data_IF_834277074626
#
_entry.id   IF_834277074626
#
_cell.length_a   1.000
_cell.length_b   1.000
_cell.length_c   1.000
_cell.angle_alpha   90.00
_cell.angle_beta   90.00
_cell.angle_gamma   90.00
#
_symmetry.space_group_name_H-M   'P 1'
#
loop_
_entity.id
_entity.type
_entity.pdbx_description
1 polymer ?
#
# COMPACT_ATOMS: atom_id res chain seq x y z
N UNK A 1 20.35 -12.25 3.81
CA UNK A 1 18.88 -11.17 3.55
C UNK A 1 17.69 -12.11 4.47
N UNK A 2 16.64 -11.48 4.76
CA UNK A 2 15.40 -11.86 5.70
C UNK A 2 14.76 -12.43 4.42
N UNK A 3 14.03 -13.76 4.44
CA UNK A 3 13.15 -13.99 3.71
C UNK A 3 11.87 -13.39 3.44
N UNK A 4 11.71 -12.31 4.06
CA UNK A 4 11.02 -11.60 4.15
C UNK A 4 10.89 -9.58 2.55
N UNK A 5 12.43 -9.81 2.54
CA UNK A 5 12.82 -9.10 1.50
C UNK A 5 12.96 -9.68 0.24
N UNK A 6 13.02 -10.66 0.31
CA UNK A 6 13.18 -11.56 -1.09
C UNK A 6 11.76 -12.11 -1.30
N UNK A 7 10.97 -12.05 -0.37
CA UNK A 7 9.22 -11.81 -1.18
C UNK A 7 8.48 -10.50 -1.57
N UNK A 8 8.68 -9.16 -1.13
CA UNK A 8 8.71 -8.27 -1.50
C UNK A 8 9.41 -7.60 -2.95
N UNK A 9 10.09 -8.39 -3.14
CA UNK A 9 10.94 -8.18 -4.25
C UNK A 9 10.17 -8.55 -5.25
N UNK A 10 9.90 -10.25 -5.38
CA UNK A 10 8.82 -10.80 -6.49
C UNK A 10 7.67 -10.14 -6.45
N UNK A 11 7.20 -10.06 -5.33
CA UNK A 11 5.77 -8.98 -5.62
C UNK A 11 5.91 -7.39 -6.07
N UNK A 12 6.73 -7.18 -5.77
CA UNK A 12 7.38 -5.99 -6.76
C UNK A 12 7.45 -5.85 -8.21
N UNK A 13 8.19 -6.95 -8.71
CA UNK A 13 8.69 -7.41 -9.73
C UNK A 13 7.70 -7.63 -10.75
N UNK A 14 6.22 -8.35 -9.98
CA UNK A 14 5.01 -8.86 -10.55
C UNK A 14 4.71 -7.49 -10.76
N UNK A 15 4.25 -6.51 -9.69
CA UNK A 15 3.52 -5.08 -10.27
C UNK A 15 4.16 -4.51 -11.16
N UNK A 16 5.14 -4.34 -10.90
CA UNK A 16 6.31 -3.33 -11.88
C UNK A 16 5.99 -3.90 -13.20
N UNK A 17 6.52 -5.37 -13.50
CA UNK A 17 5.89 -6.00 -14.65
C UNK A 17 4.43 -5.60 -15.36
N UNK A 18 3.19 -5.72 -14.45
CA UNK A 18 1.83 -5.20 -14.72
C UNK A 18 2.23 -3.56 -15.07
N UNK A 19 2.45 -2.87 -14.37
CA UNK A 19 2.77 -1.05 -14.71
C UNK A 19 3.64 -0.95 -15.94
N UNK A 20 4.20 -1.50 -16.07
CA UNK A 20 5.51 -1.45 -17.51
C UNK A 20 4.14 -1.82 -18.85
N UNK A 21 3.73 -2.58 -18.88
CA UNK A 21 2.82 -3.11 -19.68
C UNK A 21 1.47 -2.23 -19.52
N UNK A 22 1.05 -1.35 -18.83
CA UNK A 22 0.61 -0.46 -18.49
C UNK A 22 0.79 0.47 -19.45
N UNK A 23 1.65 0.94 -19.66
CA UNK A 23 2.64 1.96 -19.95
C UNK A 23 2.94 3.22 -19.26
N UNK A 24 2.96 2.64 -17.66
CA UNK A 24 3.78 3.51 -16.39
C UNK A 24 5.19 3.75 -17.17
N UNK A 25 5.49 5.33 -17.04
CA UNK A 25 6.58 6.14 -17.37
C UNK A 25 7.19 6.75 -16.39
N UNK A 26 6.44 7.10 -15.10
CA UNK A 26 6.99 8.30 -14.04
C UNK A 26 8.22 7.54 -13.36
N UNK A 27 9.27 6.58 -13.56
CA UNK A 27 9.85 5.90 -12.92
C UNK A 27 11.37 6.97 -12.41
N UNK A 28 11.39 7.61 -13.30
CA UNK A 28 12.16 8.36 -12.89
C UNK A 28 11.65 9.57 -11.57
N UNK A 29 10.42 9.85 -11.10
CA UNK A 29 10.17 10.25 -9.73
C UNK A 29 10.31 9.47 -8.42
N UNK A 30 10.80 8.53 -8.36
CA UNK A 30 11.24 7.27 -7.40
C UNK A 30 12.15 6.27 -7.77
N UNK A 31 12.85 5.75 -6.95
CA UNK A 31 14.17 4.78 -6.56
C UNK A 31 13.33 3.57 -6.38
N UNK A 32 13.91 2.33 -7.16
CA UNK A 32 13.55 0.70 -6.17
C UNK A 32 13.44 1.10 -5.02
N UNK A 33 14.65 1.69 -4.46
CA UNK A 33 14.64 1.47 -2.75
C UNK A 33 13.11 2.22 -2.68
N UNK A 34 12.71 3.47 -2.78
CA UNK A 34 11.81 4.20 -2.29
C UNK A 34 10.55 3.03 -2.05
N UNK A 35 10.54 1.83 -3.19
CA UNK A 35 9.26 1.50 -3.36
C UNK A 35 9.88 0.36 -2.44
N UNK A 36 11.15 -0.40 -2.20
CA UNK A 36 11.00 -1.26 -1.05
C UNK A 36 10.87 -1.12 -0.05
N UNK A 37 11.09 0.29 0.46
CA UNK A 37 10.73 0.49 1.78
C UNK A 37 9.62 1.17 2.46
N UNK A 38 8.39 1.02 0.85
CA UNK A 38 7.08 1.47 0.97
C UNK A 38 6.89 2.50 1.37
N UNK A 39 7.27 3.53 0.37
CA UNK A 39 7.28 5.24 0.33
C UNK A 39 5.55 5.54 -0.08
N UNK A 40 4.49 6.25 0.88
CA UNK A 40 3.60 6.47 0.32
C UNK A 40 3.64 7.12 -1.06
N UNK A 41 3.97 7.70 -1.55
CA UNK A 41 4.27 8.73 -2.47
C UNK A 41 4.36 8.01 -3.83
N UNK A 42 5.50 6.84 -3.56
CA UNK A 42 5.54 5.78 -4.95
C UNK A 42 4.15 5.26 -5.19
N UNK A 43 3.83 4.64 -4.01
CA UNK A 43 2.73 3.64 -4.11
C UNK A 43 1.32 4.51 -4.43
N UNK A 44 1.20 5.82 -4.04
CA UNK A 44 0.30 7.24 -4.28
C UNK A 44 0.49 7.04 -5.90
N UNK A 45 1.56 7.25 -6.78
CA UNK A 45 2.01 7.81 -7.96
C UNK A 45 1.02 5.94 -8.46
N UNK A 46 2.00 4.82 -8.26
CA UNK A 46 1.63 3.89 -8.93
C UNK A 46 -0.28 3.84 -9.07
N UNK A 47 -1.16 3.92 -7.84
CA UNK A 47 -2.18 3.96 -7.94
C UNK A 47 -3.20 5.11 -8.66
N UNK A 48 -2.93 6.15 -8.54
CA UNK A 48 -3.29 7.14 -9.79
C UNK A 48 -2.87 7.05 -11.07
N UNK A 49 -1.92 6.49 -11.54
CA UNK A 49 -1.60 5.76 -12.65
C UNK A 49 -2.52 5.03 -12.86
N UNK A 50 -2.88 3.84 -12.07
CA UNK A 50 -3.87 2.75 -12.49
C UNK A 50 -5.68 3.12 -12.51
N UNK A 51 -6.13 4.56 -11.68
CA UNK A 51 -7.17 4.94 -11.92
C UNK A 51 -7.18 5.57 -13.09
N UNK A 52 -6.08 6.43 -13.93
CA UNK A 52 -5.99 7.10 -15.39
C UNK A 52 -6.01 6.03 -16.36
N UNK A 53 -5.26 5.10 -16.32
CA UNK A 53 -4.98 3.64 -17.08
C UNK A 53 -6.39 3.55 -17.36
N UNK A 54 -7.20 2.82 -16.41
CA UNK A 54 -8.33 2.54 -16.57
C UNK A 54 -10.04 3.45 -16.55
N UNK A 55 -9.66 4.43 -17.49
CA UNK A 55 -10.63 5.60 -17.17
C UNK A 55 -12.10 5.50 -17.15
N UNK A 56 -12.61 4.40 -18.17
CA UNK A 56 -14.12 4.30 -18.01
C UNK A 56 -14.39 3.95 -16.58
N UNK A 57 -14.22 3.03 -15.92
CA UNK A 57 -13.54 2.37 -14.67
C UNK A 57 -13.64 3.75 -13.23
N UNK A 58 -12.68 4.63 -13.48
CA UNK A 58 -12.61 5.84 -12.93
C UNK A 58 -13.75 6.44 -13.03
N UNK A 59 -13.93 6.86 -14.12
CA UNK A 59 -14.88 8.30 -14.42
C UNK A 59 -16.51 7.14 -14.16
N UNK A 60 -16.72 6.10 -14.36
CA UNK A 60 -18.20 5.46 -13.24
C UNK A 60 -18.35 5.98 -11.86
N UNK A 61 -17.03 5.36 -11.40
CA UNK A 61 -16.49 5.88 -9.94
C UNK A 61 -16.75 7.44 -9.09
N UNK A 62 -16.51 8.23 -10.14
CA UNK A 62 -16.62 9.81 -9.93
C UNK A 62 -17.97 10.10 -10.06
N UNK A 63 -18.77 9.55 -10.71
CA UNK A 63 -19.74 9.87 -11.39
C UNK A 63 -20.89 9.41 -10.00
N UNK A 64 -20.81 7.91 -9.47
CA UNK A 64 -21.33 7.25 -8.35
C UNK A 64 -21.10 8.18 -7.45
N UNK A 65 -19.83 8.49 -7.11
CA UNK A 65 -19.64 9.05 -5.64
C UNK A 65 -18.91 10.51 -5.60
N UNK A 66 -19.69 11.12 -5.23
CA UNK A 66 -19.10 12.73 -5.33
C UNK A 66 -18.02 12.97 -4.04
N UNK A 67 -17.89 12.10 -3.42
CA UNK A 67 -16.89 12.37 -2.11
C UNK A 67 -15.74 11.53 -2.72
N UNK A 68 -15.64 10.81 -4.00
CA UNK A 68 -14.65 10.05 -4.73
C UNK A 68 -13.78 11.21 -4.90
N UNK A 69 -12.36 11.40 -4.51
CA UNK A 69 -11.41 12.45 -5.34
C UNK A 69 -9.87 11.80 -5.73
N UNK A 70 -9.51 11.97 -6.21
CA UNK A 70 -8.46 11.78 -6.90
C UNK A 70 -7.21 12.69 -7.16
N UNK A 71 -6.83 13.28 -6.35
CA UNK A 71 -5.95 14.56 -6.34
C UNK A 71 -4.58 14.06 -6.23
N UNK A 72 -4.05 15.07 -5.86
CA UNK A 72 -2.38 15.29 -5.57
C UNK A 72 -2.33 15.42 -3.78
N UNK A 73 -3.14 15.65 -3.31
CA UNK A 73 -3.13 15.36 -2.03
C UNK A 73 -2.85 14.04 -1.71
N UNK A 74 -1.79 12.81 -1.14
CA UNK A 74 -1.65 11.56 -1.06
C UNK A 74 -2.74 11.31 0.43
N UNK A 75 -3.22 12.38 1.16
CA UNK A 75 -4.13 11.75 1.68
C UNK A 75 -5.58 11.84 2.20
N UNK A 76 -6.24 12.60 1.41
CA UNK A 76 -7.22 13.00 0.50
C UNK A 76 -7.89 11.82 -0.19
N UNK A 77 -6.79 11.63 -1.21
CA UNK A 77 -7.19 10.29 -2.13
C UNK A 77 -6.59 9.19 -1.87
N UNK A 78 -6.10 8.99 -0.57
CA UNK A 78 -6.33 7.65 0.11
C UNK A 78 -7.40 7.34 0.76
N UNK A 79 -7.71 8.05 1.60
CA UNK A 79 -8.99 8.03 2.25
C UNK A 79 -10.46 7.45 1.33
N UNK A 80 -10.16 9.03 0.23
CA UNK A 80 -11.54 8.23 -0.50
C UNK A 80 -11.32 7.08 -1.47
N UNK A 81 -10.07 7.13 -2.03
CA UNK A 81 -9.82 5.42 -2.62
C UNK A 81 -9.94 4.36 -1.54
N UNK A 82 -9.55 4.07 -0.51
CA UNK A 82 -10.02 3.41 0.75
C UNK A 82 -11.73 3.09 0.98
N UNK A 83 -12.39 4.17 0.80
CA UNK A 83 -13.24 4.07 0.89
C UNK A 83 -14.44 3.55 -0.29
N UNK A 84 -13.69 3.83 -1.90
CA UNK A 84 -14.45 2.90 -2.75
C UNK A 84 -14.23 1.45 -2.63
N UNK A 85 -12.62 1.45 -2.11
CA UNK A 85 -12.26 -0.09 -2.12
C UNK A 85 -13.64 -1.19 -1.21
N UNK A 86 -13.89 -0.31 -0.62
CA UNK A 86 -14.67 -0.98 0.59
C UNK A 86 -15.99 -0.95 0.01
N UNK A 87 -16.91 -0.10 -0.14
CA UNK A 87 -17.83 0.36 -0.73
C UNK A 87 -18.81 -0.12 -2.10
N UNK A 88 -17.62 -0.09 -3.30
CA UNK A 88 -17.77 -1.04 -4.53
C UNK A 88 -17.29 -2.13 -4.66
N UNK A 89 -16.02 -2.67 -3.73
CA UNK A 89 -15.23 -3.74 -4.58
C UNK A 89 -15.77 -5.33 -3.26
N UNK A 90 -16.33 -4.59 -1.95
CA UNK A 90 -16.36 -5.17 -0.80
C UNK A 90 -14.49 -5.50 -0.02
N UNK A 91 -13.66 -4.99 -1.04
CA UNK A 91 -12.28 -5.19 -0.29
C UNK A 91 -11.82 -4.35 0.67
N UNK A 92 -11.58 -4.78 1.92
CA UNK A 92 -10.52 -4.07 2.93
C UNK A 92 -9.77 -4.50 3.10
N UNK A 93 -8.70 -3.33 2.72
CA UNK A 93 -7.36 -3.19 2.58
C UNK A 93 -6.50 -4.01 4.59
N UNK A 94 -5.96 -4.59 4.74
CA UNK A 94 -5.26 -5.05 5.47
C UNK A 94 -4.59 -4.07 6.62
N UNK A 95 -4.39 -2.73 6.18
CA UNK A 95 -4.23 -1.68 6.67
C UNK A 95 -5.40 -0.63 6.40
N UNK A 96 -5.65 0.59 7.27
CA UNK A 96 -6.18 2.08 6.98
C UNK A 96 -5.66 2.77 6.01
N UNK A 97 -6.53 4.23 5.70
CA UNK A 97 -5.52 4.98 5.17
C UNK A 97 -4.43 5.92 5.73
N UNK A 98 -4.38 5.78 7.49
CA UNK A 98 -3.40 6.66 8.32
C UNK A 98 -2.36 5.30 8.00
N UNK A 99 -2.28 4.27 8.07
CA UNK A 99 -1.36 3.30 8.17
C UNK A 99 -0.75 3.40 6.68
N UNK A 100 -1.27 3.38 5.61
CA UNK A 100 -0.89 3.78 4.19
C UNK A 100 0.09 5.05 4.39
N UNK A 101 0.13 5.96 5.00
CA UNK A 101 0.95 7.13 4.40
C UNK A 101 2.32 6.74 5.97
N UNK A 102 2.42 5.30 6.25
CA UNK A 102 3.60 5.52 6.78
C UNK A 102 4.59 4.17 5.78
N UNK A 103 5.70 4.44 6.09
CA UNK A 103 6.52 3.62 5.09
C UNK A 103 6.60 2.05 5.12
N UNK A 104 6.45 1.80 6.51
CA UNK A 104 6.44 0.03 6.53
C UNK A 104 5.52 -0.92 6.33
N UNK A 105 4.33 -0.15 5.80
CA UNK A 105 3.53 -0.92 4.93
C UNK A 105 3.42 -1.75 3.44
N UNK A 106 4.60 -1.87 3.50
CA UNK A 106 5.28 -2.21 1.54
C UNK A 106 4.28 -2.95 1.04
N UNK A 107 4.13 -4.06 1.54
CA UNK A 107 3.06 -5.67 1.46
C UNK A 107 1.94 -5.05 1.04
N UNK A 108 1.70 -4.45 1.58
CA UNK A 108 0.03 -3.86 1.98
C UNK A 108 -0.51 -2.79 1.06
N UNK A 109 0.96 -2.30 0.64
CA UNK A 109 0.29 -1.29 -0.65
C UNK A 109 0.71 -2.08 -1.93
N UNK A 110 1.77 -2.50 -1.86
CA UNK A 110 1.55 -3.97 -3.07
C UNK A 110 0.43 -4.69 -3.22
N UNK A 111 -0.12 -5.05 -2.37
CA UNK A 111 -1.67 -5.86 -2.44
C UNK A 111 -2.59 -5.27 -3.00
N UNK A 112 -2.55 -4.14 -2.46
CA UNK A 112 -3.63 -2.86 -2.96
C UNK A 112 -3.90 -2.71 -4.20
N UNK A 113 -2.28 -2.24 -5.10
CA UNK A 113 -2.31 -2.10 -6.48
C UNK A 113 -2.78 -3.27 -7.15
N UNK A 114 -2.38 -4.53 -6.75
CA UNK A 114 -2.19 -5.74 -7.39
C UNK A 114 -3.63 -6.15 -7.19
N UNK A 115 -4.80 -5.24 -6.84
CA UNK A 115 -6.30 -5.95 -6.20
C UNK A 115 -6.30 -5.38 -7.53
N UNK A 116 -6.37 -3.72 -7.33
CA UNK A 116 -7.16 -2.69 -8.16
C UNK A 116 -6.98 -3.35 -9.85
N UNK A 117 -5.62 -3.36 -10.26
CA UNK A 117 -5.22 -3.97 -11.07
C UNK A 117 -5.79 -5.31 -11.29
N UNK A 118 -5.91 -6.11 -10.98
CA UNK A 118 -6.34 -7.86 -11.30
C UNK A 118 -8.00 -7.69 -11.11
N UNK A 119 -8.93 -6.85 -10.42
CA UNK A 119 -9.92 -6.77 -10.15
C UNK A 119 -10.95 -5.90 -11.92
N UNK A 120 -9.59 -5.00 -12.16
CA UNK A 120 -10.38 -4.39 -12.98
C UNK A 120 -10.29 -4.75 -14.39
N UNK A 121 -8.99 -5.88 -14.80
CA UNK A 121 -8.81 -6.65 -15.95
C UNK A 121 -9.93 -7.30 -15.71
N UNK A 122 -10.43 -7.80 -14.55
CA UNK A 122 -11.86 -8.85 -15.15
C UNK A 122 -11.11 -10.22 -14.51
N UNK A 123 -9.87 -10.48 -14.11
CA UNK A 123 -9.22 -11.44 -12.97
C UNK A 123 -9.95 -12.09 -11.97
N UNK A 124 -10.47 -12.65 -12.19
CA UNK A 124 -11.23 -13.85 -10.86
C UNK A 124 -10.05 -14.09 -10.12
N UNK A 125 -10.50 -12.74 -8.82
CA UNK A 125 -9.40 -12.85 -7.90
C UNK A 125 -10.21 -14.11 -6.97
N UNK A 126 -9.27 -15.00 -6.70
CA UNK A 126 -9.84 -16.11 -5.87
C UNK A 126 -9.37 -15.58 -4.11
N UNK A 127 -10.35 -15.00 -3.78
CA UNK A 127 -10.22 -14.29 -2.66
C UNK A 127 -9.43 -15.23 -1.24
N UNK A 128 -8.60 -16.31 -1.18
CA UNK A 128 -8.32 -16.76 -0.74
C UNK A 128 -6.47 -16.82 -0.99
N UNK A 129 -6.14 -15.81 -1.86
CA UNK A 129 -4.86 -15.71 -2.31
C UNK A 129 -4.46 -14.24 -1.45
N UNK A 130 -5.34 -13.15 -1.38
CA UNK A 130 -4.99 -11.95 -0.99
C UNK A 130 -5.18 -12.18 0.82
N UNK A 131 -6.32 -13.10 1.17
CA UNK A 131 -5.75 -13.47 2.59
C UNK A 131 -4.87 -14.55 3.04
N UNK A 132 -4.15 -14.97 2.21
CA UNK A 132 -2.69 -16.35 2.24
C UNK A 132 -1.60 -15.02 2.41
N UNK A 133 -1.83 -13.86 1.76
CA UNK A 133 -0.46 -12.84 1.70
C UNK A 133 -1.10 -11.82 2.52
N UNK A 134 -2.46 -11.58 2.81
CA UNK A 134 -1.88 -10.43 3.57
C UNK A 134 -1.96 -11.08 4.92
N UNK A 135 -2.52 -12.72 5.59
CA UNK A 135 -1.65 -13.28 7.01
C UNK A 135 -0.14 -13.50 7.23
N UNK A 136 0.54 -13.53 5.80
CA UNK A 136 1.81 -13.66 6.06
C UNK A 136 2.83 -12.13 5.96
N UNK A 137 2.01 -10.74 5.68
CA UNK A 137 2.15 -9.85 6.15
C UNK A 137 1.61 -9.10 7.18
N UNK A 138 0.60 -9.42 7.91
CA UNK A 138 -0.08 -9.52 9.56
C UNK A 138 1.03 -9.59 10.42
N UNK A 139 1.55 -10.96 10.23
CA UNK A 139 2.74 -11.63 10.96
C UNK A 139 4.02 -10.28 11.08
N UNK A 140 4.41 -9.90 10.08
CA UNK A 140 5.40 -9.09 9.44
C UNK A 140 5.29 -7.77 10.39
N UNK A 141 4.03 -7.27 10.52
CA UNK A 141 3.47 -5.62 10.86
C UNK A 141 3.42 -6.12 12.75
N UNK A 142 3.21 -6.96 12.95
CA UNK A 142 3.06 -7.40 14.55
C UNK A 142 4.29 -7.63 15.07
N UNK A 143 5.32 -8.51 14.44
CA UNK A 143 6.88 -8.12 14.41
C UNK A 143 7.83 -7.07 14.93
N UNK A 144 7.01 -6.28 13.32
CA UNK A 144 7.43 -4.81 13.65
C UNK A 144 7.51 -3.40 14.65
N UNK A 145 5.75 -3.71 15.01
CA UNK A 145 5.25 -2.99 15.91
C UNK A 145 5.63 -3.27 17.58
N UNK A 146 5.84 -4.66 17.78
CA UNK A 146 6.94 -4.98 18.97
C UNK A 146 8.32 -5.12 18.97
N UNK A 147 8.85 -4.77 17.94
CA UNK A 147 9.86 -4.06 17.90
C UNK A 147 10.61 -2.24 18.05
N UNK A 148 9.36 -1.71 17.61
CA UNK A 148 9.25 -0.29 17.86
C UNK A 148 8.51 -0.17 19.15
N UNK A 149 7.45 -0.72 19.95
CA UNK A 149 7.34 -1.19 20.88
C UNK A 149 8.85 -0.75 21.90
N UNK A 150 9.37 -1.94 21.76
CA UNK A 150 10.69 -2.27 22.57
C UNK A 150 11.61 -0.97 22.50
N UNK A 151 11.75 -0.41 21.31
CA UNK A 151 12.64 0.73 20.96
C UNK A 151 12.25 2.44 21.67
N UNK A 152 10.78 2.60 21.98
CA UNK A 152 10.37 3.20 22.44
C UNK A 152 10.39 2.94 23.94
N UNK A 153 10.09 1.90 24.94
CA UNK A 153 10.09 1.38 26.07
C UNK A 153 11.91 1.88 26.88
N UNK A 154 12.44 1.17 25.82
CA UNK A 154 14.19 1.37 25.80
C UNK A 154 14.86 2.94 26.28
N UNK A 155 14.05 3.93 25.29
CA UNK A 155 14.03 5.82 25.34
C UNK A 155 13.30 5.74 26.38
N UNK A 156 12.33 5.53 26.86
CA UNK A 156 11.61 5.87 28.49
C UNK A 156 12.79 5.45 29.81
N UNK A 157 13.46 4.39 29.57
CA UNK A 157 14.19 3.84 30.89
C UNK A 157 15.75 4.39 30.57
N UNK A 158 16.07 4.61 29.34
CA UNK A 158 17.11 5.85 29.41
C UNK A 158 16.99 7.30 29.88
N UNK A 159 15.76 7.67 29.57
CA UNK A 159 15.75 8.97 29.92
C UNK A 159 15.29 9.56 31.65
N UNK A 160 14.40 7.82 32.10
CA UNK A 160 14.56 7.90 33.57
C UNK A 160 15.38 7.80 34.70
N UNK A 161 16.60 7.12 33.74
CA UNK A 161 18.09 7.07 34.48
C UNK A 161 18.64 8.34 34.20
N UNK A 162 18.76 9.01 33.20
CA UNK A 162 19.32 10.80 32.79
C UNK A 162 18.61 11.38 34.19
N UNK A 163 17.39 11.59 34.25
CA UNK A 163 16.79 12.33 35.43
C UNK A 163 17.40 11.98 37.29
N UNK A 164 17.73 10.85 37.15
CA UNK A 164 18.35 10.40 38.68
C UNK A 164 19.89 10.93 38.96
N UNK A 165 20.54 11.71 37.95
CA UNK A 165 21.76 12.21 38.21
C UNK A 165 21.80 13.51 38.52
#
# INVERSE_FOLDING_TARGET
MSRTMSDVKVQFSILQRKLVHMGFTSWDLMTEQDVLDGSPYAYCLFLRFILTFFHDKTSYLLQKYEWFIVEDNNLNFTKSLFRVLREEYQYTPSIDWAQFSKSHFTCAKLSICNFLIDTWRGKSMNTQGVKRAAKVCDRITDSQKERENKLIQNRRLLLNQVRRL
#
